data_IF_407451987266
#
_entry.id   IF_407451987266
#
_cell.length_a   1.000
_cell.length_b   1.000
_cell.length_c   1.000
_cell.angle_alpha   90.00
_cell.angle_beta   90.00
_cell.angle_gamma   90.00
#
_symmetry.space_group_name_H-M   'P 1'
#
loop_
_entity.id
_entity.type
_entity.pdbx_description
1 polymer ?
#
# COMPACT_ATOMS: atom_id res chain seq x y z
N UNK A 1 34.92 -20.36 31.94
CA UNK A 1 33.45 -20.53 31.82
C UNK A 1 32.60 -19.09 32.78
N UNK A 2 34.21 -18.40 33.44
CA UNK A 2 33.54 -16.85 34.14
C UNK A 2 33.32 -15.75 33.47
N UNK A 3 33.97 -15.68 31.93
CA UNK A 3 33.67 -14.49 31.40
C UNK A 3 32.26 -14.36 30.24
N UNK A 4 31.78 -15.54 30.12
CA UNK A 4 30.48 -16.00 29.45
C UNK A 4 29.21 -15.41 30.40
N UNK A 5 29.75 -15.83 31.39
CA UNK A 5 28.29 -15.26 32.14
C UNK A 5 28.44 -13.53 32.54
N UNK A 6 29.82 -13.35 32.20
CA UNK A 6 29.85 -11.95 32.90
C UNK A 6 29.45 -10.99 31.28
N UNK A 7 29.62 -11.65 30.37
CA UNK A 7 29.40 -11.01 28.94
C UNK A 7 27.51 -11.61 28.40
N UNK A 8 27.08 -12.35 29.35
CA UNK A 8 25.40 -12.56 29.56
C UNK A 8 25.40 -11.63 30.28
N UNK A 9 25.18 -11.14 31.49
CA UNK A 9 25.09 -10.03 32.82
C UNK A 9 24.94 -8.72 32.09
N UNK A 10 26.54 -8.23 31.42
CA UNK A 10 25.99 -7.56 30.79
C UNK A 10 25.61 -7.12 29.62
N UNK A 11 25.38 -7.85 28.79
CA UNK A 11 24.19 -8.04 27.78
C UNK A 11 23.18 -7.75 28.21
N UNK A 12 22.31 -8.20 29.25
CA UNK A 12 21.20 -8.17 29.49
C UNK A 12 21.12 -6.63 30.31
N UNK A 13 22.08 -5.81 30.79
CA UNK A 13 22.24 -4.63 31.17
C UNK A 13 22.26 -3.54 30.34
N UNK A 14 22.54 -3.76 28.79
CA UNK A 14 22.92 -3.04 27.52
C UNK A 14 21.10 -3.08 26.88
N UNK A 15 20.71 -4.37 27.18
CA UNK A 15 19.28 -4.61 26.49
C UNK A 15 18.21 -3.40 27.92
N UNK A 16 18.55 -3.34 29.22
CA UNK A 16 18.10 -2.62 29.72
C UNK A 16 17.60 -0.74 29.71
N UNK A 17 18.70 -0.36 29.20
CA UNK A 17 18.67 1.28 28.15
C UNK A 17 17.81 1.22 27.02
N UNK A 18 18.29 0.17 26.36
CA UNK A 18 16.90 0.09 24.82
C UNK A 18 15.97 -0.43 24.85
N UNK A 19 15.78 -0.94 26.23
CA UNK A 19 14.68 -1.63 26.71
C UNK A 19 13.41 -0.14 27.19
N UNK A 20 14.37 0.54 27.60
CA UNK A 20 13.79 1.80 28.36
C UNK A 20 13.25 2.72 27.62
N UNK A 21 14.37 2.72 25.95
CA UNK A 21 14.43 3.82 25.49
C UNK A 21 12.89 3.56 24.37
N UNK A 22 13.09 2.27 24.00
CA UNK A 22 11.84 1.91 23.07
C UNK A 22 10.67 1.60 24.27
N UNK A 23 10.57 1.57 25.46
CA UNK A 23 9.51 1.78 26.03
C UNK A 23 9.00 3.40 26.13
N UNK A 24 9.85 4.41 26.26
CA UNK A 24 9.54 6.05 26.10
C UNK A 24 8.58 6.56 24.71
N UNK A 25 9.61 5.37 24.22
CA UNK A 25 8.85 5.99 22.03
C UNK A 25 7.79 5.42 22.49
N UNK A 26 6.75 4.36 23.04
CA UNK A 26 5.93 3.53 22.94
C UNK A 26 5.06 4.15 23.57
N UNK A 27 5.10 4.47 24.67
CA UNK A 27 4.77 5.68 25.86
C UNK A 27 3.75 7.05 24.87
N UNK A 28 4.91 7.42 24.39
CA UNK A 28 4.72 8.68 23.51
C UNK A 28 4.21 8.57 22.47
N UNK A 29 3.87 7.43 21.55
CA UNK A 29 3.30 6.98 20.35
C UNK A 29 1.73 6.75 20.77
N UNK A 30 1.45 6.24 22.05
CA UNK A 30 0.56 5.68 22.73
C UNK A 30 -0.15 6.96 23.06
N UNK A 31 0.24 7.95 24.16
CA UNK A 31 0.18 9.60 24.00
C UNK A 31 -0.73 10.18 22.51
N UNK A 32 0.18 10.20 21.91
CA UNK A 32 0.03 10.81 20.54
C UNK A 32 -1.78 10.12 19.82
N UNK A 33 -1.55 8.76 19.90
CA UNK A 33 -2.60 8.26 19.55
C UNK A 33 -4.00 8.76 20.28
N UNK A 34 -3.43 8.37 21.85
CA UNK A 34 -4.60 8.61 22.53
C UNK A 34 -5.72 10.04 22.60
N UNK A 35 -4.40 11.29 22.29
CA UNK A 35 -4.46 12.51 22.03
C UNK A 35 -5.27 13.11 21.02
N UNK A 36 -4.26 11.91 19.66
CA UNK A 36 -5.21 12.74 17.97
C UNK A 36 -6.34 11.59 18.45
N UNK A 37 -7.26 11.23 19.38
CA UNK A 37 -9.14 10.35 19.40
C UNK A 37 -8.71 9.85 18.53
N UNK A 38 -7.39 9.07 17.79
CA UNK A 38 -7.12 7.81 17.90
C UNK A 38 -7.25 6.51 18.48
N UNK A 39 -7.65 6.61 19.55
CA UNK A 39 -7.25 5.87 20.66
C UNK A 39 -8.79 5.29 20.86
N UNK A 40 -9.69 6.27 21.02
CA UNK A 40 -11.27 6.37 21.07
C UNK A 40 -11.78 5.17 19.81
N UNK A 41 -11.25 5.92 18.61
CA UNK A 41 -11.90 4.96 17.58
C UNK A 41 -11.57 3.03 18.11
N UNK A 42 -12.50 2.39 18.13
CA UNK A 42 -12.41 1.13 18.59
C UNK A 42 -12.00 0.46 16.93
N UNK A 43 -10.84 0.50 16.09
CA UNK A 43 -10.30 0.17 15.21
C UNK A 43 -11.20 -1.25 14.81
N UNK A 44 -10.81 -2.41 16.08
CA UNK A 44 -11.81 -3.37 16.22
C UNK A 44 -12.82 -3.47 15.69
N UNK A 45 -13.79 -2.64 16.45
CA UNK A 45 -15.20 -2.42 16.14
C UNK A 45 -15.60 -2.11 14.60
N UNK A 46 -14.69 -1.07 13.84
CA UNK A 46 -14.87 -0.63 13.00
C UNK A 46 -14.11 -1.27 11.57
N UNK A 47 -13.18 -2.53 11.82
CA UNK A 47 -12.91 -3.32 10.97
C UNK A 47 -13.69 -4.41 11.40
N UNK A 48 -14.54 -5.09 12.30
CA UNK A 48 -15.55 -6.10 12.65
C UNK A 48 -16.37 -5.70 12.33
N UNK A 49 -17.09 -4.41 11.85
CA UNK A 49 -18.04 -3.64 11.48
C UNK A 49 -18.41 -3.97 10.06
N UNK A 50 -17.42 -4.30 9.15
CA UNK A 50 -17.65 -4.47 7.60
C UNK A 50 -17.40 -2.66 7.63
N UNK A 51 -17.90 -1.61 7.98
CA UNK A 51 -18.63 -0.61 6.83
C UNK A 51 -16.76 0.05 6.23
N UNK A 52 -15.67 -0.22 6.98
CA UNK A 52 -14.73 -0.31 6.19
C UNK A 52 -14.00 -0.81 5.71
N UNK A 53 -14.27 -2.42 5.69
CA UNK A 53 -13.44 -3.27 4.92
C UNK A 53 -13.92 -3.22 3.53
N UNK A 54 -14.97 -3.21 3.42
CA UNK A 54 -16.04 -3.13 1.87
C UNK A 54 -15.19 -1.96 1.25
N UNK A 55 -14.97 -0.96 1.29
CA UNK A 55 -14.55 0.57 0.21
C UNK A 55 -13.10 -0.22 0.48
N UNK A 56 -12.37 -0.82 1.11
CA UNK A 56 -10.86 -0.95 1.44
C UNK A 56 -10.55 -2.12 0.03
N UNK A 57 -11.52 -3.05 0.36
CA UNK A 57 -11.64 -4.34 -0.60
C UNK A 57 -12.47 -3.87 -2.00
N UNK A 58 -13.46 -2.85 -2.46
CA UNK A 58 -13.15 -2.22 -3.18
C UNK A 58 -12.33 -1.72 -4.32
N UNK A 59 -11.81 -0.92 -3.47
CA UNK A 59 -10.69 -0.06 -3.65
C UNK A 59 -8.98 -1.19 -3.93
N UNK A 60 -9.02 -1.77 -3.50
CA UNK A 60 -7.73 -3.40 -3.87
C UNK A 60 -8.39 -3.81 -4.95
N UNK A 61 -9.40 -4.16 -5.08
CA UNK A 61 -9.95 -5.15 -6.32
C UNK A 61 -9.99 -3.97 -7.38
N UNK A 62 -10.53 -2.81 -7.36
CA UNK A 62 -10.24 -1.72 -8.63
C UNK A 62 -8.71 -1.92 -8.93
N UNK A 63 -7.83 -1.33 -7.91
CA UNK A 63 -6.37 -1.59 -8.58
C UNK A 63 -5.90 -3.00 -9.26
N UNK A 64 -6.03 -3.99 -8.62
CA UNK A 64 -5.92 -5.12 -9.32
C UNK A 64 -6.68 -5.35 -10.63
N UNK A 65 -7.75 -4.93 -10.74
CA UNK A 65 -8.35 -4.84 -12.12
C UNK A 65 -7.67 -3.87 -12.78
N UNK A 66 -7.03 -2.96 -12.47
CA UNK A 66 -6.63 -1.65 -13.33
C UNK A 66 -4.92 -2.52 -13.89
N UNK A 67 -4.21 -2.84 -12.98
CA UNK A 67 -3.14 -3.58 -13.50
C UNK A 67 -3.36 -4.53 -13.97
N UNK A 68 -4.19 -5.49 -13.94
CA UNK A 68 -4.70 -6.80 -15.03
C UNK A 68 -5.26 -6.05 -16.32
N UNK A 69 -5.83 -5.06 -15.92
CA UNK A 69 -6.10 -3.99 -18.06
C UNK A 69 -4.73 -3.25 -18.37
N UNK A 70 -4.20 -3.42 -17.62
CA UNK A 70 -2.85 -2.79 -18.27
C UNK A 70 -1.80 -3.78 -18.58
N UNK A 71 -1.66 -5.04 -17.88
CA UNK A 71 -1.12 -5.84 -18.32
C UNK A 71 -1.65 -6.24 -20.00
N UNK A 72 -2.85 -6.53 -20.27
CA UNK A 72 -2.98 -6.52 -21.54
C UNK A 72 -2.61 -5.29 -22.57
N UNK A 73 -3.21 -4.17 -22.42
CA UNK A 73 -2.15 -3.12 -22.51
C UNK A 73 -0.22 -3.28 -22.92
N UNK A 74 0.11 -3.92 -22.15
CA UNK A 74 1.79 -4.19 -22.22
C UNK A 74 1.70 -5.25 -23.37
N UNK A 75 0.53 -5.94 -22.99
CA UNK A 75 1.16 -6.82 -24.05
C UNK A 75 1.01 -6.99 -25.60
N UNK A 76 -0.46 -5.83 -25.74
CA UNK A 76 -0.64 -5.16 -27.15
C UNK A 76 -0.15 -3.91 -27.58
N UNK A 77 0.51 -2.90 -27.19
CA UNK A 77 1.08 -2.03 -27.56
C UNK A 77 2.56 -2.08 -27.20
N UNK A 78 3.96 -1.92 -28.24
CA UNK A 78 4.92 -2.31 -28.62
C UNK A 78 5.56 -0.28 -27.45
N UNK A 79 6.46 -0.64 -26.63
CA UNK A 79 6.58 0.15 -25.62
C UNK A 79 8.97 0.07 -25.69
N UNK A 80 8.98 0.90 -26.37
CA UNK A 80 10.69 1.27 -26.20
C UNK A 80 11.46 1.26 -25.13
N UNK A 81 10.29 1.75 -24.02
CA UNK A 81 11.19 1.84 -22.65
C UNK A 81 9.70 1.82 -21.44
N UNK A 82 10.50 1.23 -20.72
CA UNK A 82 9.10 1.03 -19.05
C UNK A 82 8.64 2.51 -18.86
N UNK A 83 9.31 3.81 -18.74
CA UNK A 83 8.98 4.90 -18.75
C UNK A 83 7.53 5.09 -19.37
N UNK A 84 7.22 4.65 -20.70
CA UNK A 84 6.45 5.19 -21.83
C UNK A 84 5.41 4.45 -21.60
N UNK A 85 5.43 3.35 -20.41
CA UNK A 85 4.35 2.09 -20.34
C UNK A 85 3.97 2.61 -18.69
N UNK A 86 4.55 3.66 -18.23
CA UNK A 86 4.21 3.96 -16.68
C UNK A 86 3.45 5.15 -17.31
N UNK A 87 3.77 6.18 -17.99
CA UNK A 87 3.47 7.04 -18.74
C UNK A 87 1.93 7.07 -19.16
N UNK A 88 1.53 6.11 -19.91
CA UNK A 88 0.37 5.51 -20.69
C UNK A 88 -0.73 4.99 -19.56
N UNK A 89 0.11 4.39 -18.38
CA UNK A 89 -0.60 4.21 -17.15
C UNK A 89 -1.42 5.42 -16.41
N UNK A 90 -0.80 6.36 -16.35
CA UNK A 90 -0.92 7.89 -15.90
C UNK A 90 -1.99 8.43 -17.18
N UNK A 91 -1.88 8.56 -18.00
CA UNK A 91 -2.49 8.93 -19.13
C UNK A 91 -4.08 8.23 -18.95
N UNK A 92 -3.96 6.87 -18.76
CA UNK A 92 -5.08 6.34 -18.54
C UNK A 92 -6.12 6.67 -18.14
N UNK A 93 -5.32 6.85 -16.51
CA UNK A 93 -6.38 7.61 -15.36
C UNK A 93 -6.84 8.44 -15.79
N UNK A 94 -5.81 9.21 -15.83
CA UNK A 94 -6.49 10.81 -16.15
C UNK A 94 -7.28 10.87 -17.07
N UNK A 95 -7.57 10.18 -18.02
CA UNK A 95 -8.92 10.54 -18.89
C UNK A 95 -9.76 9.79 -18.76
N UNK A 96 -9.90 8.47 -17.33
CA UNK A 96 -10.83 8.28 -16.57
C UNK A 96 -11.08 9.04 -15.89
N UNK A 97 -10.90 10.17 -15.33
CA UNK A 97 -11.45 11.30 -14.38
C UNK A 97 -11.93 12.34 -15.50
N UNK A 98 -11.59 12.52 -16.95
CA UNK A 98 -12.20 13.23 -17.63
C UNK A 98 -13.17 12.62 -18.72
N UNK A 99 -13.28 11.39 -18.35
CA UNK A 99 -14.58 10.64 -19.27
C UNK A 99 -15.00 9.73 -18.60
N UNK A 100 -16.52 9.60 -18.71
CA UNK A 100 -18.01 8.64 -17.64
C UNK A 100 -16.97 7.27 -18.50
N UNK A 101 -15.44 6.89 -18.22
CA UNK A 101 -15.46 5.23 -18.14
C UNK A 101 -14.23 4.98 -17.31
N UNK A 102 -14.46 4.21 -16.81
CA UNK A 102 -12.95 3.20 -15.94
C UNK A 102 -11.94 3.02 -16.70
N UNK A 103 -10.96 3.38 -16.01
CA UNK A 103 -9.71 3.42 -15.79
C UNK A 103 -9.12 2.04 -16.56
N UNK A 104 -10.07 0.84 -16.11
CA UNK A 104 -10.25 -0.65 -17.03
C UNK A 104 -10.07 -0.35 -18.24
N UNK A 105 -11.50 0.43 -18.65
CA UNK A 105 -12.67 0.23 -19.95
C UNK A 105 -11.53 1.06 -20.66
N UNK A 106 -11.07 2.17 -20.07
CA UNK A 106 -10.15 2.88 -21.50
C UNK A 106 -8.80 1.97 -21.54
N UNK A 107 -7.92 1.42 -20.94
CA UNK A 107 -7.15 0.19 -20.87
C UNK A 107 -7.58 -0.82 -22.18
N UNK A 108 -8.69 -1.34 -21.67
CA UNK A 108 -9.05 -2.13 -22.67
C UNK A 108 -9.36 -1.82 -24.06
N UNK A 109 -9.90 -0.25 -24.22
CA UNK A 109 -9.99 0.01 -25.63
C UNK A 109 -8.75 0.28 -26.11
N UNK A 110 -7.66 1.03 -25.13
CA UNK A 110 -6.53 1.03 -26.01
C UNK A 110 -5.78 -0.22 -26.49
N UNK A 111 -5.78 -1.33 -25.39
CA UNK A 111 -5.50 -2.73 -26.51
C UNK A 111 -6.51 -3.15 -27.06
N UNK A 112 -7.40 -3.10 -27.44
CA UNK A 112 -8.12 -3.43 -28.75
C UNK A 112 -7.76 -2.86 -30.06
N UNK A 113 -7.45 -0.89 -29.75
CA UNK A 113 -6.55 -0.79 -30.45
C UNK A 113 -5.84 -0.62 -30.85
N UNK A 114 -4.86 -1.48 -30.27
CA UNK A 114 -3.36 -1.60 -30.38
C UNK A 114 -3.70 -3.11 -31.42
N UNK A 115 -4.36 -4.14 -30.97
CA UNK A 115 -4.61 -4.89 -31.73
C UNK A 115 -5.64 -4.89 -33.14
N UNK A 116 -6.18 -3.93 -33.48
CA UNK A 116 -6.78 -3.43 -34.73
C UNK A 116 -5.63 -2.58 -35.47
N UNK A 117 -4.55 -2.42 -35.37
CA UNK A 117 -3.52 -1.92 -35.71
C UNK A 117 -2.45 -3.01 -36.40
N UNK A 118 -2.28 -4.02 -35.93
CA UNK A 118 -1.27 -5.14 -36.67
C UNK A 118 -2.21 -6.00 -37.38
#
# INVERSE_FOLDING_TARGET
MADTIRTLITGVDQLSPTLATIRNNVDGFRTRLESSRLGDIDVAGVIKGNAFTEPLIAGVKAAIGFETSMAGVKRSVTFETPQQFRQMGSDILDLSERLPESANGIAAIVAAGAKANV
#
